data_IF_535946100290
#
_entry.id   IF_535946100290
#
_cell.length_a   1.000
_cell.length_b   1.000
_cell.length_c   1.000
_cell.angle_alpha   90.00
_cell.angle_beta   90.00
_cell.angle_gamma   90.00
#
_symmetry.space_group_name_H-M   'P 1'
#
loop_
_entity.id
_entity.type
_entity.pdbx_description
1 polymer ?
#
# COMPACT_ATOMS: atom_id res chain seq x y z
N UNK A 1 -4.36 -7.76 6.04
CA UNK A 1 -3.83 -7.29 5.05
C UNK A 1 -3.94 -5.91 4.22
N UNK A 2 -3.29 -5.22 3.43
CA UNK A 2 -3.44 -4.04 2.85
C UNK A 2 -4.55 -4.32 1.59
N UNK A 3 -5.46 -3.41 1.84
CA UNK A 3 -6.64 -3.64 0.19
C UNK A 3 -6.07 -3.79 -0.42
N UNK A 4 -6.67 -5.00 -1.49
CA UNK A 4 -5.70 -5.76 -2.54
C UNK A 4 -6.29 -4.84 -3.79
N UNK A 5 -6.01 -3.95 -4.95
CA UNK A 5 -6.63 -3.65 -6.26
C UNK A 5 -6.30 -5.34 -6.61
N UNK A 6 -5.35 -5.91 -7.21
CA UNK A 6 -5.13 -6.99 -7.61
C UNK A 6 -4.97 -8.41 -7.27
N UNK A 7 -5.91 -9.08 -7.84
CA UNK A 7 -5.14 -10.89 -7.20
C UNK A 7 -4.10 -10.94 -7.46
N UNK A 8 -3.53 -12.20 -6.97
CA UNK A 8 -2.20 -12.99 -7.47
C UNK A 8 -2.05 -13.57 -8.92
N UNK A 9 -3.43 -14.10 -8.97
CA UNK A 9 -3.68 -14.82 -10.69
C UNK A 9 -3.71 -14.01 -11.68
N UNK A 10 -4.43 -12.84 -11.36
CA UNK A 10 -3.84 -11.82 -12.34
C UNK A 10 -3.01 -10.84 -12.71
N UNK A 11 -1.60 -11.49 -11.62
CA UNK A 11 -0.49 -11.23 -12.45
C UNK A 11 0.42 -11.08 -13.41
N UNK A 12 0.77 -10.20 -14.62
CA UNK A 12 1.20 -10.32 -15.95
C UNK A 12 2.48 -11.84 -15.81
N UNK A 13 2.53 -12.81 -15.40
CA UNK A 13 3.55 -14.34 -15.40
C UNK A 13 4.37 -14.06 -16.75
N UNK A 14 3.70 -13.64 -17.47
CA UNK A 14 4.68 -13.59 -19.04
C UNK A 14 5.55 -12.45 -19.25
N UNK A 15 5.20 -11.27 -18.64
CA UNK A 15 5.87 -9.91 -18.39
C UNK A 15 6.97 -10.03 -17.19
N UNK A 16 6.58 -10.57 -16.15
CA UNK A 16 7.27 -10.99 -15.42
C UNK A 16 8.68 -12.01 -15.46
N UNK A 17 8.02 -12.38 -16.22
CA UNK A 17 9.24 -13.51 -16.69
C UNK A 17 10.41 -13.26 -17.98
N UNK A 18 10.01 -12.23 -18.74
CA UNK A 18 10.34 -11.90 -19.29
C UNK A 18 11.33 -10.27 -18.92
N UNK A 19 11.04 -10.12 -17.52
CA UNK A 19 12.06 -9.03 -16.94
C UNK A 19 13.32 -10.13 -16.07
N UNK A 20 13.20 -11.36 -15.83
CA UNK A 20 13.62 -12.23 -14.70
C UNK A 20 12.92 -12.40 -13.45
N UNK A 21 12.09 -11.84 -13.26
CA UNK A 21 11.02 -11.40 -11.96
C UNK A 21 10.07 -12.52 -11.91
N UNK A 22 10.26 -14.00 -12.20
CA UNK A 22 9.97 -15.11 -12.46
C UNK A 22 10.33 -16.26 -13.30
N UNK A 23 10.26 -17.44 -12.91
CA UNK A 23 10.40 -18.65 -13.25
C UNK A 23 10.13 -19.78 -13.19
N UNK A 24 9.22 -20.28 -14.14
CA UNK A 24 8.61 -21.74 -13.89
C UNK A 24 7.67 -21.53 -13.16
N UNK A 25 6.73 -20.44 -13.17
CA UNK A 25 5.56 -19.71 -12.03
C UNK A 25 6.15 -19.58 -10.53
N UNK A 26 7.20 -19.25 -10.33
CA UNK A 26 8.38 -18.89 -9.44
C UNK A 26 8.01 -17.67 -9.63
N UNK A 27 7.56 -16.99 -8.06
CA UNK A 27 8.21 -15.11 -8.13
C UNK A 27 9.14 -15.14 -7.65
N UNK A 28 10.23 -14.09 -7.89
CA UNK A 28 11.33 -13.54 -7.57
C UNK A 28 11.37 -12.53 -6.82
N UNK A 29 10.34 -11.80 -6.53
CA UNK A 29 10.02 -10.71 -5.69
C UNK A 29 10.16 -11.14 -4.46
N UNK A 30 10.13 -10.21 -3.65
CA UNK A 30 10.03 -10.23 -2.20
C UNK A 30 8.73 -9.44 -1.77
N UNK A 31 8.12 -10.44 -0.73
CA UNK A 31 7.01 -10.33 -0.16
C UNK A 31 6.29 -8.47 0.12
N UNK A 32 7.15 -7.50 0.08
CA UNK A 32 6.89 -6.53 0.46
C UNK A 32 6.95 -5.80 -0.97
N UNK A 33 7.48 -5.80 -2.25
CA UNK A 33 7.66 -5.87 -3.34
C UNK A 33 6.26 -6.19 -3.90
N UNK A 34 5.45 -7.63 -4.18
CA UNK A 34 4.95 -8.05 -4.28
C UNK A 34 3.31 -7.44 -3.47
N UNK A 35 3.48 -7.29 -2.30
CA UNK A 35 2.52 -6.70 -1.70
C UNK A 35 1.85 -5.27 -2.34
N UNK A 36 3.29 -4.61 -2.50
CA UNK A 36 2.62 -3.24 -3.10
C UNK A 36 2.48 -2.92 -4.04
N UNK A 37 2.65 -4.19 -5.59
CA UNK A 37 2.01 -4.39 -6.87
C UNK A 37 0.97 -4.58 -6.75
N UNK A 38 0.53 -5.62 -5.58
CA UNK A 38 -0.90 -6.05 -5.04
C UNK A 38 -1.81 -4.98 -5.03
N UNK A 39 -1.40 -4.28 -4.32
CA UNK A 39 -2.05 -2.87 -3.51
C UNK A 39 -2.00 -2.14 -4.82
N UNK A 40 -1.44 -2.00 -5.83
CA UNK A 40 -1.16 -1.09 -6.93
C UNK A 40 -0.20 0.03 -6.70
N UNK A 41 0.33 0.19 -5.47
CA UNK A 41 2.04 0.92 -5.81
C UNK A 41 2.71 0.39 -6.61
N UNK A 42 3.88 1.33 -6.05
CA UNK A 42 5.17 1.58 -6.57
C UNK A 42 6.11 0.34 -6.10
N UNK A 43 6.95 -0.49 -6.26
CA UNK A 43 8.16 -1.36 -5.58
C UNK A 43 8.94 -0.43 -4.95
N UNK A 44 10.36 -1.03 -4.84
CA UNK A 44 11.11 -0.24 -4.54
C UNK A 44 11.80 -0.61 -5.72
N UNK A 45 13.11 0.13 -5.79
CA UNK A 45 14.11 0.24 -7.34
C UNK A 45 14.85 -1.80 -7.47
N UNK A 46 14.03 -2.05 -8.19
CA UNK A 46 14.32 -3.39 -8.88
C UNK A 46 15.78 -3.24 -9.72
N UNK A 47 16.71 -4.84 -10.01
CA UNK A 47 17.46 -4.57 -10.92
C UNK A 47 17.06 -5.62 -11.89
N UNK A 48 16.41 -4.98 -13.07
CA UNK A 48 15.70 -6.12 -13.98
C UNK A 48 17.24 -6.25 -14.82
N UNK A 49 17.23 -8.40 -15.27
CA UNK A 49 18.33 -8.57 -15.61
C UNK A 49 17.63 -8.81 -17.39
N UNK A 50 18.81 -9.07 -17.89
CA UNK A 50 19.20 -9.42 -19.50
C UNK A 50 17.84 -9.53 -20.42
N UNK A 51 17.40 -8.64 -20.27
CA UNK A 51 16.16 -7.51 -20.93
C UNK A 51 16.52 -7.40 -22.67
N UNK A 52 15.42 -8.19 -22.94
CA UNK A 52 15.18 -8.49 -24.46
C UNK A 52 14.30 -7.57 -25.29
N UNK A 53 14.14 -6.84 -25.95
CA UNK A 53 13.18 -5.82 -26.28
C UNK A 53 13.44 -5.46 -28.03
N UNK A 54 12.69 -6.22 -29.26
CA UNK A 54 12.66 -5.44 -30.65
C UNK A 54 13.95 -5.89 -31.21
N UNK A 55 14.99 -6.77 -30.47
CA UNK A 55 16.30 -7.26 -30.74
C UNK A 55 17.44 -6.05 -30.30
N UNK A 56 17.08 -5.33 -29.57
CA UNK A 56 17.75 -4.66 -28.32
C UNK A 56 17.93 -5.38 -27.10
N UNK A 57 19.05 -6.10 -26.89
CA UNK A 57 19.69 -6.69 -25.54
C UNK A 57 19.87 -5.48 -24.50
N UNK A 58 19.22 -5.58 -23.10
CA UNK A 58 19.45 -4.64 -22.06
C UNK A 58 20.29 -5.40 -21.17
N UNK A 59 21.54 -5.28 -20.86
CA UNK A 59 22.54 -6.32 -19.73
C UNK A 59 21.56 -6.03 -18.77
N UNK A 60 21.52 -5.11 -17.96
CA UNK A 60 20.32 -4.67 -16.60
C UNK A 60 20.13 -2.96 -16.94
N UNK A 61 18.50 -3.34 -16.13
CA UNK A 61 18.04 -1.68 -15.73
C UNK A 61 17.28 -2.06 -14.34
N UNK A 62 17.78 -0.56 -13.95
CA UNK A 62 16.97 0.14 -12.40
C UNK A 62 16.04 0.45 -12.91
N UNK A 63 14.53 -0.10 -12.06
CA UNK A 63 13.57 0.30 -12.76
C UNK A 63 12.37 0.07 -11.13
N UNK A 64 11.69 0.76 -10.71
CA UNK A 64 10.72 0.67 -10.01
C UNK A 64 9.49 0.00 -11.03
N UNK A 65 8.34 -1.11 -10.46
CA UNK A 65 7.51 -1.64 -10.89
C UNK A 65 6.28 -0.99 -10.25
N UNK A 66 4.75 -1.09 -11.12
CA UNK A 66 3.52 -0.97 -10.73
C UNK A 66 2.69 -1.60 -11.76
N UNK A 67 1.76 -2.18 -11.43
CA UNK A 67 0.72 -2.57 -12.25
C UNK A 67 -0.41 -1.40 -12.26
N UNK A 68 -1.07 -1.77 -13.31
CA UNK A 68 -2.54 -1.21 -13.87
C UNK A 68 -3.85 -1.75 -14.80
N UNK A 69 -4.92 -1.16 -14.24
CA UNK A 69 -5.81 -2.51 -15.11
C UNK A 69 -6.24 -1.50 -16.42
N UNK A 70 -6.18 -2.23 -17.91
CA UNK A 70 -6.39 -0.97 -18.99
C UNK A 70 -7.76 -1.69 -18.79
N UNK A 71 -8.35 -0.64 -20.29
CA UNK A 71 -9.66 -0.86 -20.16
C UNK A 71 -10.64 -1.56 -20.65
N UNK A 72 -9.69 -2.82 -21.05
CA UNK A 72 -10.21 -4.05 -21.15
C UNK A 72 -10.31 -5.29 -20.11
N UNK A 73 -9.82 -4.14 -18.54
CA UNK A 73 -9.95 -5.55 -17.41
C UNK A 73 -8.60 -6.53 -17.36
N UNK A 74 -7.86 -6.37 -18.61
CA UNK A 74 -6.53 -6.86 -17.91
C UNK A 74 -5.19 -5.96 -17.63
N UNK A 75 -4.50 -6.75 -16.93
CA UNK A 75 -3.64 -6.31 -15.53
C UNK A 75 -2.25 -5.97 -16.42
N UNK A 76 -1.33 -5.22 -16.35
CA UNK A 76 -0.32 -4.56 -17.33
C UNK A 76 0.64 -4.42 -16.29
N UNK A 77 2.04 -4.89 -16.30
CA UNK A 77 3.20 -4.43 -15.61
C UNK A 77 3.26 -3.10 -16.34
N UNK A 78 4.13 -2.05 -15.89
CA UNK A 78 4.43 -0.94 -15.94
C UNK A 78 6.01 -0.89 -15.47
N UNK A 79 7.26 -0.49 -16.11
CA UNK A 79 8.31 -0.28 -15.45
C UNK A 79 8.70 0.99 -15.40
N UNK A 80 8.89 1.75 -14.53
CA UNK A 80 9.54 3.22 -13.98
C UNK A 80 10.97 3.18 -13.93
N UNK A 81 11.88 3.36 -15.25
CA UNK A 81 13.11 3.66 -15.08
C UNK A 81 13.84 4.89 -14.53
N UNK A 82 14.59 5.01 -14.58
CA UNK A 82 15.42 6.09 -13.89
C UNK A 82 15.59 7.57 -15.27
N UNK A 83 14.52 8.20 -15.00
CA UNK A 83 14.36 9.34 -16.16
C UNK A 83 15.73 10.18 -16.41
N UNK A 84 16.00 10.84 -17.23
CA UNK A 84 17.26 11.79 -17.61
C UNK A 84 16.92 13.25 -17.18
N UNK A 85 15.32 13.01 -17.54
CA UNK A 85 15.03 14.33 -17.43
C UNK A 85 12.94 13.98 -16.77
N UNK A 86 12.88 14.72 -15.61
CA UNK A 86 11.32 14.62 -15.32
C UNK A 86 10.95 16.06 -15.97
N UNK A 87 9.46 14.89 -16.68
CA UNK A 87 8.40 16.04 -17.44
C UNK A 87 7.04 16.11 -16.37
N UNK A 88 7.11 17.40 -15.74
CA UNK A 88 6.13 18.06 -14.72
C UNK A 88 4.48 17.81 -15.37
N UNK A 89 3.39 17.73 -14.79
CA UNK A 89 1.92 17.70 -15.36
C UNK A 89 1.66 19.04 -15.90
N UNK A 90 0.86 19.38 -16.95
CA UNK A 90 0.99 20.89 -17.29
C UNK A 90 0.04 21.53 -16.39
N UNK A 91 -0.71 20.83 -15.38
CA UNK A 91 -1.67 21.48 -14.68
C UNK A 91 -0.85 22.37 -13.38
N UNK A 92 0.20 21.64 -13.30
CA UNK A 92 0.90 22.62 -12.38
C UNK A 92 1.65 23.76 -13.02
N UNK A 93 2.06 24.61 -12.12
CA UNK A 93 3.12 25.74 -12.54
C UNK A 93 4.29 25.08 -12.20
N UNK A 94 5.52 26.17 -12.80
CA UNK A 94 6.73 25.91 -12.77
C UNK A 94 7.49 25.72 -11.42
N UNK A 95 6.77 27.06 -10.30
CA UNK A 95 7.15 27.12 -9.15
C UNK A 95 6.85 25.63 -8.33
N UNK A 96 5.46 25.53 -8.68
CA UNK A 96 5.35 24.28 -8.09
C UNK A 96 6.31 22.81 -8.54
N UNK A 97 6.20 22.98 -9.49
CA UNK A 97 7.29 21.80 -10.11
C UNK A 97 8.77 21.86 -9.53
N UNK A 98 9.49 23.04 -9.41
CA UNK A 98 10.80 23.37 -8.94
C UNK A 98 10.59 22.84 -7.72
N UNK A 99 9.77 23.35 -6.84
CA UNK A 99 9.49 23.11 -5.14
C UNK A 99 9.70 21.64 -4.83
N UNK A 100 8.69 20.73 -5.79
CA UNK A 100 8.75 19.34 -5.74
C UNK A 100 10.46 18.46 -6.23
N UNK A 101 11.02 19.38 -7.00
CA UNK A 101 11.82 18.86 -7.52
C UNK A 101 13.12 19.36 -6.89
N UNK A 102 13.19 20.03 -5.91
CA UNK A 102 13.93 20.27 -4.93
C UNK A 102 13.60 19.55 -3.39
N UNK A 103 12.45 19.21 -3.58
CA UNK A 103 12.00 18.95 -2.52
C UNK A 103 11.87 20.07 -1.13
N UNK A 104 11.23 20.95 -1.73
CA UNK A 104 10.57 22.03 -0.52
C UNK A 104 9.24 21.57 -0.06
N UNK A 105 8.77 21.60 -1.10
CA UNK A 105 7.71 20.54 -1.28
C UNK A 105 7.18 19.25 -1.41
N UNK A 106 6.56 18.53 -0.15
CA UNK A 106 6.50 17.38 -0.32
C UNK A 106 5.54 16.51 -1.81
N UNK A 107 4.35 17.18 -1.52
CA UNK A 107 3.96 17.18 -2.55
C UNK A 107 2.29 18.61 -2.84
N UNK A 108 2.22 18.61 -3.90
CA UNK A 108 1.02 19.26 -4.18
C UNK A 108 -0.45 18.92 -4.26
N UNK A 109 -1.71 19.02 -4.12
CA UNK A 109 -2.92 19.00 -4.38
C UNK A 109 -3.19 19.69 -5.52
N UNK A 110 -3.89 19.53 -6.19
CA UNK A 110 -5.01 20.37 -7.69
C UNK A 110 -6.04 19.50 -7.78
N UNK A 111 -7.29 20.52 -8.01
CA UNK A 111 -8.45 20.06 -8.62
C UNK A 111 -7.97 20.00 -10.44
N UNK A 112 -8.60 18.93 -10.92
CA UNK A 112 -8.34 18.72 -12.32
C UNK A 112 -10.03 18.68 -12.95
N UNK A 113 -10.24 18.66 -14.05
CA UNK A 113 -11.40 18.35 -14.77
C UNK A 113 -10.86 17.48 -15.74
N UNK A 114 -11.71 16.37 -15.82
CA UNK A 114 -11.60 15.43 -16.39
C UNK A 114 -11.88 15.86 -18.27
N UNK A 115 -11.92 15.50 -19.27
CA UNK A 115 -12.67 15.68 -20.65
C UNK A 115 -14.10 16.16 -20.66
N UNK A 116 -14.69 15.49 -19.95
CA UNK A 116 -16.14 15.29 -19.56
C UNK A 116 -16.54 16.83 -18.46
N UNK A 117 -15.99 17.09 -18.21
CA UNK A 117 -15.81 18.02 -17.05
C UNK A 117 -15.86 18.16 -15.74
N UNK A 118 -16.13 16.74 -15.36
CA UNK A 118 -15.94 16.09 -13.81
C UNK A 118 -14.60 16.62 -13.74
N UNK A 119 -15.02 17.48 -11.74
CA UNK A 119 -13.46 17.89 -11.04
C UNK A 119 -13.68 16.51 -10.00
N UNK A 120 -12.38 16.05 -9.63
CA UNK A 120 -11.53 15.22 -8.54
C UNK A 120 -10.47 16.35 -8.61
N UNK A 121 -9.89 15.93 -7.24
CA UNK A 121 -8.71 16.24 -6.83
C UNK A 121 -7.31 15.35 -6.78
N UNK A 122 -6.46 15.66 -7.30
CA UNK A 122 -5.05 14.88 -7.71
C UNK A 122 -4.37 15.46 -6.62
N UNK A 123 -3.46 14.37 -6.01
CA UNK A 123 -2.29 14.53 -5.19
C UNK A 123 -1.10 14.66 -6.09
N UNK A 124 0.07 15.17 -6.25
CA UNK A 124 1.04 15.30 -6.79
C UNK A 124 2.28 15.42 -5.94
N UNK A 125 3.48 14.40 -6.16
CA UNK A 125 4.71 13.93 -5.29
C UNK A 125 5.76 13.89 -6.65
N UNK A 126 7.14 14.02 -6.56
CA UNK A 126 7.99 14.00 -7.36
C UNK A 126 8.90 12.80 -6.65
N UNK A 127 9.07 11.68 -7.78
CA UNK A 127 9.79 10.42 -6.96
C UNK A 127 11.73 10.81 -7.28
N UNK A 128 12.38 11.03 -6.46
CA UNK A 128 13.78 11.58 -7.26
C UNK A 128 14.35 10.25 -7.35
N UNK A 129 13.80 9.10 -7.42
CA UNK A 129 14.77 7.95 -7.70
C UNK A 129 14.24 7.51 -9.07
N UNK A 130 13.69 7.80 -9.49
CA UNK A 130 12.90 7.37 -10.68
C UNK A 130 13.21 8.99 -11.89
N UNK A 131 13.05 10.27 -11.02
CA UNK A 131 12.98 11.26 -11.68
C UNK A 131 11.71 11.38 -12.35
N UNK A 132 10.66 11.28 -11.35
CA UNK A 132 9.50 11.10 -12.26
C UNK A 132 8.16 11.98 -11.37
N UNK A 133 6.91 12.23 -11.93
CA UNK A 133 5.86 13.21 -11.36
C UNK A 133 4.61 12.11 -10.91
N UNK A 134 4.71 11.93 -9.71
CA UNK A 134 3.66 10.71 -9.73
C UNK A 134 1.94 11.51 -8.77
N UNK A 135 0.96 11.23 -10.00
CA UNK A 135 -0.22 11.85 -9.80
C UNK A 135 -0.90 10.59 -9.14
N UNK A 136 -1.76 11.21 -8.08
CA UNK A 136 -2.77 10.20 -7.29
C UNK A 136 -3.80 10.83 -7.03
N UNK A 137 -5.26 10.08 -7.57
CA UNK A 137 -6.24 10.53 -6.96
C UNK A 137 -6.82 10.86 -5.68
N UNK A 138 -7.19 11.60 -4.97
CA UNK A 138 -6.81 11.88 -3.78
C UNK A 138 -8.21 11.09 -3.17
N UNK A 139 -9.10 10.48 -3.68
CA UNK A 139 -10.45 9.91 -3.64
C UNK A 139 -9.97 8.11 -3.59
N UNK A 140 -9.07 8.23 -4.08
CA UNK A 140 -8.63 6.77 -4.40
C UNK A 140 -7.70 6.38 -3.04
N UNK A 141 -7.40 7.15 -2.44
CA UNK A 141 -6.39 6.98 -1.20
C UNK A 141 -7.23 6.43 0.24
N UNK A 142 -6.60 5.42 0.46
CA UNK A 142 -7.40 4.26 2.04
C UNK A 142 -6.86 5.02 2.92
N UNK A 143 -6.83 6.15 3.91
CA UNK A 143 -6.38 5.72 4.89
C UNK A 143 -6.76 4.74 6.39
N UNK A 144 -5.57 4.66 6.92
CA UNK A 144 -5.94 3.69 7.93
C UNK A 144 -7.08 3.92 8.75
N UNK A 145 -7.75 3.38 9.78
CA UNK A 145 -9.03 3.60 10.61
C UNK A 145 -8.28 3.69 11.98
N UNK A 146 -7.06 3.32 12.26
CA UNK A 146 -6.29 3.35 13.66
C UNK A 146 -5.24 3.14 13.00
N UNK A 147 -4.14 3.53 13.92
CA UNK A 147 -2.66 3.34 14.31
C UNK A 147 -2.32 3.57 15.58
N UNK A 148 -1.70 2.23 16.16
CA UNK A 148 -1.74 1.57 17.24
C UNK A 148 -2.15 1.77 17.97
N UNK A 149 -3.56 1.22 17.45
CA UNK A 149 -5.27 0.74 18.29
C UNK A 149 -5.31 2.75 18.46
N UNK A 150 -4.92 3.65 18.18
CA UNK A 150 -5.89 4.77 18.39
C UNK A 150 -6.99 5.31 16.88
N UNK A 151 -7.93 5.54 16.92
CA UNK A 151 -8.76 5.84 15.75
C UNK A 151 -8.39 7.35 15.48
N UNK A 152 -8.45 6.69 13.70
CA UNK A 152 -8.18 8.02 13.08
C UNK A 152 -9.41 9.29 13.42
N UNK A 153 -9.47 10.57 13.23
CA UNK A 153 -10.82 11.09 13.57
C UNK A 153 -11.05 11.53 11.70
N UNK A 154 -12.49 11.74 11.11
CA UNK A 154 -12.68 12.23 9.65
C UNK A 154 -11.73 12.98 9.23
N UNK A 155 -11.15 14.31 10.32
CA UNK A 155 -10.53 14.85 9.65
C UNK A 155 -9.11 14.67 9.66
N UNK A 156 -8.20 13.90 10.21
CA UNK A 156 -7.29 12.89 10.28
C UNK A 156 -7.21 12.58 8.74
N UNK A 157 -8.00 11.60 8.55
CA UNK A 157 -8.26 11.18 7.51
C UNK A 157 -8.49 12.00 6.26
N UNK A 158 -9.15 12.71 6.20
CA UNK A 158 -9.10 13.95 5.18
C UNK A 158 -7.84 14.27 4.60
N UNK A 159 -6.81 14.91 5.73
CA UNK A 159 -5.71 15.48 5.97
C UNK A 159 -4.49 14.23 5.07
N UNK A 160 -4.93 13.24 5.57
CA UNK A 160 -4.08 12.20 4.56
C UNK A 160 -4.35 11.93 3.73
N UNK A 161 -5.54 11.78 3.04
CA UNK A 161 -5.44 11.50 1.44
C UNK A 161 -5.21 13.13 1.28
N UNK A 162 -4.85 13.91 1.53
CA UNK A 162 -4.36 14.81 0.89
C UNK A 162 -2.90 15.76 1.26
N UNK A 163 -2.26 13.98 1.31
CA UNK A 163 -0.82 13.90 1.54
C UNK A 163 -0.57 14.66 2.79
N UNK A 164 -1.24 15.41 3.80
CA UNK A 164 -0.67 16.19 5.04
C UNK A 164 -0.52 15.28 5.98
N UNK A 165 0.68 15.74 6.95
CA UNK A 165 0.54 14.97 7.95
C UNK A 165 -0.04 15.39 8.82
N UNK A 166 -0.68 13.89 9.96
CA UNK A 166 -1.31 13.97 10.69
C UNK A 166 -0.62 12.94 12.00
N UNK A 167 -1.25 13.71 12.94
CA UNK A 167 -0.44 13.27 14.55
C UNK A 167 -1.52 11.95 15.22
N UNK A 168 -1.34 11.18 15.69
CA UNK A 168 -2.09 10.75 16.53
C UNK A 168 -1.85 11.26 18.24
N UNK A 169 -2.97 10.78 18.89
CA UNK A 169 -2.74 10.91 20.39
C UNK A 169 -1.76 10.65 20.96
N UNK A 170 -0.95 9.64 20.54
CA UNK A 170 0.10 8.93 21.25
C UNK A 170 1.56 9.79 20.57
N UNK A 171 0.87 10.88 19.62
CA UNK A 171 2.43 11.75 19.00
C UNK A 171 3.05 11.01 17.83
N UNK A 172 2.53 9.97 17.61
CA UNK A 172 3.14 9.38 16.47
C UNK A 172 2.57 10.30 14.92
N UNK A 173 3.33 10.36 14.34
CA UNK A 173 2.82 11.47 12.81
C UNK A 173 3.37 10.27 11.66
N UNK A 174 1.81 10.22 11.11
CA UNK A 174 2.12 9.75 9.43
C UNK A 174 1.78 10.88 8.43
N UNK A 175 2.21 10.08 7.12
CA UNK A 175 1.75 10.89 6.20
C UNK A 175 2.02 9.88 4.97
N UNK A 176 0.28 10.07 4.04
CA UNK A 176 0.62 9.40 3.03
C UNK A 176 1.86 9.44 1.75
N UNK A 177 2.00 8.89 0.93
CA UNK A 177 3.37 9.46 0.23
C UNK A 177 2.77 7.68 -1.10
N UNK A 178 2.68 8.35 -2.63
CA UNK A 178 2.32 7.41 -3.72
C UNK A 178 3.77 6.94 -4.14
N UNK A 179 4.90 7.30 -4.33
CA UNK A 179 6.28 7.29 -4.30
C UNK A 179 7.05 5.91 -3.50
N UNK A 180 6.55 6.06 -2.30
CA UNK A 180 7.12 4.86 -1.30
C UNK A 180 6.30 3.48 -1.30
N UNK A 181 6.90 2.40 -1.47
CA UNK A 181 6.44 1.08 -1.40
C UNK A 181 5.34 0.71 -0.37
N UNK A 182 4.77 1.28 0.40
CA UNK A 182 4.13 1.07 1.84
C UNK A 182 3.08 2.31 1.47
N UNK A 183 3.24 3.20 0.92
CA UNK A 183 2.53 4.29 0.88
C UNK A 183 2.43 5.04 2.05
N UNK A 184 2.61 5.09 3.00
CA UNK A 184 3.22 5.71 4.72
C UNK A 184 4.39 5.75 4.45
N UNK A 185 4.26 7.08 5.33
CA UNK A 185 5.73 7.70 6.17
C UNK A 185 5.11 7.73 7.59
N UNK A 186 6.54 7.75 8.30
CA UNK A 186 6.29 8.13 9.78
C UNK A 186 7.32 8.35 10.53
N UNK A 187 6.93 8.92 11.48
CA UNK A 187 8.45 9.45 12.29
C UNK A 187 9.03 8.41 13.19
N UNK A 188 8.47 7.31 12.98
CA UNK A 188 8.39 5.85 14.27
C UNK A 188 9.06 4.77 12.88
N UNK A 189 9.94 4.28 13.32
CA UNK A 189 10.38 3.11 12.26
C UNK A 189 9.31 2.13 12.10
N UNK A 190 8.28 1.51 13.00
CA UNK A 190 7.13 0.82 12.82
C UNK A 190 6.00 1.31 13.62
N UNK A 191 4.91 0.58 13.11
CA UNK A 191 3.41 0.99 13.85
C UNK A 191 2.69 0.03 13.35
N UNK A 192 1.14 -0.40 14.31
CA UNK A 192 0.38 -0.99 13.49
C UNK A 192 -0.60 -0.31 12.95
N UNK A 193 -1.09 -0.52 11.67
CA UNK A 193 -2.50 0.48 11.03
C UNK A 193 -3.42 -0.79 11.08
N UNK A 194 -4.79 -0.25 11.44
CA UNK A 194 -5.93 -1.02 10.63
C UNK A 194 -6.77 -0.22 9.58
N UNK A 195 -6.96 -1.41 8.78
CA UNK A 195 -8.41 -0.95 7.51
C UNK A 195 -9.10 -1.69 7.76
N UNK A 196 -10.33 -1.44 7.35
CA UNK A 196 -11.79 -2.34 7.07
C UNK A 196 -11.78 -2.77 5.67
N UNK A 197 -11.46 -3.85 5.67
CA UNK A 197 -11.35 -4.61 4.30
C UNK A 197 -12.65 -5.78 4.34
N UNK A 198 -13.47 -6.09 3.82
CA UNK A 198 -14.36 -7.29 3.62
C UNK A 198 -15.24 -7.14 4.77
N UNK A 199 -15.47 -5.81 5.18
CA UNK A 199 -16.64 -6.25 6.74
C UNK A 199 -16.42 -6.55 8.08
N UNK A 200 -14.61 -6.70 7.93
CA UNK A 200 -14.09 -7.07 9.31
C UNK A 200 -12.46 -5.97 9.37
N UNK A 201 -12.07 -5.54 10.34
CA UNK A 201 -10.96 -5.07 10.79
C UNK A 201 -9.60 -6.21 10.23
N UNK A 202 -8.85 -5.70 9.56
CA UNK A 202 -7.69 -5.98 9.19
C UNK A 202 -6.12 -5.23 9.80
N UNK A 203 -6.01 -5.97 10.83
CA UNK A 203 -4.29 -5.22 11.15
C UNK A 203 -3.23 -5.76 10.20
N UNK A 204 -2.29 -4.05 10.25
CA UNK A 204 -1.23 -4.36 9.36
C UNK A 204 -0.02 -3.97 10.03
N UNK A 205 1.28 -4.40 10.45
CA UNK A 205 2.78 -4.42 10.90
C UNK A 205 2.88 -3.96 9.74
N UNK A 206 3.54 -2.33 9.97
CA UNK A 206 4.47 -1.96 9.19
C UNK A 206 5.89 -1.73 9.83
N UNK A 207 7.01 -2.06 9.41
CA UNK A 207 8.43 -1.77 9.86
C UNK A 207 9.13 -1.25 8.22
N UNK A 208 10.20 -0.70 8.92
CA UNK A 208 11.00 0.10 8.31
C UNK A 208 10.39 1.11 6.92
N UNK A 209 9.98 1.92 7.85
CA UNK A 209 8.82 3.30 6.85
C UNK A 209 9.87 4.19 7.10
N UNK A 210 9.78 4.42 5.78
CA UNK A 210 10.81 5.40 5.33
C UNK A 210 10.11 6.78 6.03
N UNK A 211 10.99 7.64 6.57
CA UNK A 211 11.03 8.89 7.14
C UNK A 211 9.91 10.22 6.83
N UNK A 212 9.40 10.79 7.28
CA UNK A 212 8.48 12.29 7.09
C UNK A 212 9.56 12.78 6.30
N UNK A 213 8.77 13.74 5.74
CA UNK A 213 9.81 14.56 4.61
C UNK A 213 10.44 15.49 5.98
N UNK A 214 11.95 15.96 5.20
CA UNK A 214 12.97 16.81 5.78
C UNK A 214 13.13 16.25 7.50
N UNK A 215 12.37 15.51 8.11
CA UNK A 215 12.81 15.11 9.35
C UNK A 215 13.02 13.59 9.81
N UNK A 216 13.48 14.11 10.59
CA UNK A 216 14.62 12.73 11.34
C UNK A 216 13.24 11.52 12.17
N UNK A 217 13.50 10.28 11.76
CA UNK A 217 13.20 9.09 12.36
C UNK A 217 13.48 8.81 13.78
N UNK A 218 12.23 8.51 14.42
CA UNK A 218 12.32 7.85 15.82
C UNK A 218 12.76 6.41 15.76
N UNK A 219 13.78 5.50 16.26
CA UNK A 219 14.06 4.44 16.22
C UNK A 219 12.29 3.48 17.32
N UNK A 220 12.10 4.49 18.11
CA UNK A 220 11.46 3.62 19.36
C UNK A 220 9.82 3.99 18.42
N UNK A 221 9.28 2.72 19.08
CA UNK A 221 7.89 2.33 18.23
C UNK A 221 6.86 4.12 18.90
N UNK A 222 5.71 3.76 18.69
CA UNK A 222 4.76 5.23 19.93
C UNK A 222 4.49 4.25 20.91
N UNK A 223 3.78 5.14 21.52
CA UNK A 223 3.60 4.44 23.40
C UNK A 223 2.72 3.22 23.19
N UNK A 224 1.70 3.44 22.21
CA UNK A 224 0.53 2.48 21.95
C UNK A 224 0.91 1.17 21.27
N UNK A 225 1.95 1.41 20.79
CA UNK A 225 2.72 0.34 19.69
C UNK A 225 2.18 -1.18 20.51
N UNK A 226 2.93 -1.06 21.80
CA UNK A 226 3.31 -2.50 22.23
C UNK A 226 1.97 -3.54 22.71
N UNK A 227 0.95 -2.46 23.26
CA UNK A 227 -0.41 -2.49 23.76
C UNK A 227 -1.35 -3.18 22.75
N UNK A 228 -1.43 -2.32 21.12
CA UNK A 228 -1.68 -2.57 19.96
C UNK A 228 -1.51 -4.01 19.48
N UNK A 229 0.12 -4.18 19.55
CA UNK A 229 0.59 -5.74 18.93
C UNK A 229 0.21 -6.82 19.54
N UNK A 230 -0.14 -7.01 21.25
CA UNK A 230 -0.73 -8.05 21.96
C UNK A 230 -2.36 -8.28 21.65
N UNK A 231 -3.07 -6.89 21.57
CA UNK A 231 -3.69 -6.89 21.06
C UNK A 231 -4.20 -7.84 19.87
N UNK A 232 -3.52 -7.72 18.62
CA UNK A 232 -3.61 -8.43 17.51
C UNK A 232 -3.16 -9.79 17.71
N UNK A 233 -1.77 -10.14 18.37
CA UNK A 233 -1.30 -11.20 18.42
C UNK A 233 -3.00 -12.27 19.61
N UNK A 234 -3.90 -11.76 20.45
CA UNK A 234 -4.39 -12.01 20.68
C UNK A 234 -5.97 -12.44 19.68
N UNK A 235 -6.10 -11.57 18.58
CA UNK A 235 -7.25 -11.45 18.06
C UNK A 235 -6.68 -12.70 16.71
N UNK A 236 -5.88 -13.03 16.66
CA UNK A 236 -5.50 -13.70 15.52
C UNK A 236 -5.29 -15.33 16.36
N UNK A 237 -4.81 -15.64 17.66
CA UNK A 237 -4.92 -16.32 18.52
C UNK A 237 -6.73 -17.05 18.28
N UNK A 238 -7.46 -16.39 18.64
CA UNK A 238 -8.50 -16.76 18.81
C UNK A 238 -9.38 -16.70 17.59
N UNK A 239 -8.73 -16.40 16.03
CA UNK A 239 -9.36 -16.63 15.26
C UNK A 239 -8.61 -18.03 14.52
N UNK A 240 -7.70 -18.64 15.23
CA UNK A 240 -6.79 -19.64 14.49
C UNK A 240 -7.39 -20.76 15.56
N UNK A 241 -8.15 -20.83 16.54
CA UNK A 241 -9.00 -21.71 17.52
C UNK A 241 -9.76 -22.19 16.62
N UNK A 242 -10.33 -23.73 16.35
CA UNK A 242 -11.55 -23.93 16.40
C UNK A 242 -12.52 -23.82 17.38
N UNK A 243 -14.04 -23.70 16.57
CA UNK A 243 -14.76 -23.66 17.55
C UNK A 243 -14.95 -24.92 18.29
N UNK A 244 -14.81 -25.42 19.36
CA UNK A 244 -14.86 -26.38 19.91
C UNK A 244 -16.26 -26.71 20.76
N UNK A 245 -17.42 -27.07 19.78
CA UNK A 245 -18.47 -27.22 20.64
C UNK A 245 -18.53 -28.35 21.18
N UNK A 246 -18.35 -28.59 22.47
CA UNK A 246 -18.74 -29.90 23.27
C UNK A 246 -19.59 -30.38 22.75
N UNK A 247 -19.73 -32.03 22.23
CA UNK A 247 -20.99 -32.44 21.85
C UNK A 247 -21.88 -32.79 23.31
N UNK A 248 -22.79 -32.66 24.03
CA UNK A 248 -23.36 -33.27 25.51
C UNK A 248 -24.07 -34.54 24.53
N UNK A 249 -23.56 -35.36 24.57
CA UNK A 249 -24.19 -36.86 24.70
C UNK A 249 -24.78 -37.26 26.28
N UNK A 250 -26.00 -36.62 26.22
CA UNK A 250 -27.38 -37.19 27.03
C UNK A 250 -27.81 -38.21 26.33
N UNK A 251 -27.49 -39.49 26.23
CA UNK A 251 -28.31 -40.95 26.76
C UNK A 251 -29.51 -40.28 26.89
N UNK A 252 -30.83 -40.47 25.96
CA UNK A 252 -32.38 -40.33 26.62
C UNK A 252 -32.64 -41.95 25.94
N UNK A 253 -32.98 -42.29 27.56
CA UNK A 253 -33.56 -43.46 28.03
C UNK A 253 -34.91 -43.69 27.47
N UNK A 254 -35.13 -44.67 26.46
CA UNK A 254 -36.38 -44.70 25.58
C UNK A 254 -36.84 -45.76 26.20
N UNK A 255 -38.06 -45.17 27.01
CA UNK A 255 -39.51 -45.78 27.54
C UNK A 255 -40.40 -46.04 26.92
N UNK A 256 -40.39 -47.24 25.66
CA UNK A 256 -41.06 -47.83 25.00
C UNK A 256 -42.19 -48.80 25.78
N UNK A 257 -43.33 -47.95 26.44
CA UNK A 257 -44.24 -48.88 26.83
C UNK A 257 -45.36 -49.68 25.57
N UNK A 258 -45.19 -50.68 25.15
CA UNK A 258 -46.54 -51.16 24.24
C UNK A 258 -47.62 -51.83 25.06
N UNK A 259 -48.61 -51.35 25.30
CA UNK A 259 -49.87 -51.94 25.75
C UNK A 259 -51.18 -51.54 24.57
N UNK A 260 -51.47 -52.72 23.89
CA UNK A 260 -52.52 -53.21 23.30
C UNK A 260 -52.40 -54.03 21.57
#
# INVERSE_FOLDING_TARGET
MIRQQFKREELPMEQLQKLGLADWNVLHIDDDDLSALLAGRRTDMLRLENLEQQGLHIPALDAKLSLRRNENGSVELLAHPIYKFAEGPEYLTDAEIESLEKGEAVNVVKTISDGEGDKREVLVEFDKDTNEFITVDTGKIFPPDEINGIPLTQQQKKNYRKGKEVETEDGTIIQYSAKDKQAIRADRLALIASVLIDGGVSYVLFKGLNALFNKPQHKEPGRNFHQAMEKLSEAEAKQAAPDFKPENDTDEEISETISR
#
